data_IF_487400383330
#
_entry.id   IF_487400383330
#
_cell.length_a   1.000
_cell.length_b   1.000
_cell.length_c   1.000
_cell.angle_alpha   90.00
_cell.angle_beta   90.00
_cell.angle_gamma   90.00
#
_symmetry.space_group_name_H-M   'P 1'
#
loop_
_entity.id
_entity.type
_entity.pdbx_description
1 polymer ?
#
# COMPACT_ATOMS: atom_id res chain seq x y z
N UNK A 1 -43.49 60.00 -26.49
CA UNK A 1 -43.40 59.42 -25.74
C UNK A 1 -43.44 57.39 -25.88
N UNK A 2 -43.80 56.94 -26.93
CA UNK A 2 -43.95 55.57 -26.76
C UNK A 2 -42.37 54.79 -27.02
N UNK A 3 -41.35 55.90 -27.53
CA UNK A 3 -40.52 55.04 -27.96
C UNK A 3 -39.53 54.76 -26.90
N UNK A 4 -39.47 55.77 -25.56
CA UNK A 4 -38.56 55.65 -24.27
C UNK A 4 -39.21 54.53 -23.53
N UNK A 5 -40.56 54.00 -23.59
CA UNK A 5 -41.09 52.68 -22.35
C UNK A 5 -40.98 51.39 -23.30
N UNK A 6 -40.36 51.50 -24.55
CA UNK A 6 -39.83 50.29 -25.03
C UNK A 6 -38.75 50.01 -25.07
N UNK A 7 -38.02 51.23 -24.81
CA UNK A 7 -36.26 50.46 -24.28
C UNK A 7 -35.69 50.62 -23.01
N UNK A 8 -36.93 50.63 -21.98
CA UNK A 8 -36.62 50.70 -20.62
C UNK A 8 -36.86 48.93 -20.71
N UNK A 9 -38.09 48.28 -21.20
CA UNK A 9 -38.53 47.45 -21.08
C UNK A 9 -36.62 46.33 -22.17
N UNK A 10 -36.83 46.43 -23.28
CA UNK A 10 -35.93 46.09 -24.05
C UNK A 10 -34.82 45.78 -22.39
N UNK A 11 -33.88 46.94 -22.17
CA UNK A 11 -33.29 46.54 -21.06
C UNK A 11 -33.18 46.33 -19.72
N UNK A 12 -34.49 46.06 -19.50
CA UNK A 12 -34.37 44.81 -18.14
C UNK A 12 -34.36 43.65 -18.98
N UNK A 13 -34.86 43.09 -19.84
CA UNK A 13 -34.66 41.93 -20.46
C UNK A 13 -33.58 41.41 -20.47
N UNK A 14 -32.76 42.16 -21.12
CA UNK A 14 -31.47 41.96 -21.37
C UNK A 14 -30.64 41.87 -20.16
N UNK A 15 -31.12 42.53 -19.18
CA UNK A 15 -30.09 41.94 -17.22
C UNK A 15 -30.33 41.07 -16.81
N UNK A 16 -32.31 40.67 -16.98
CA UNK A 16 -32.69 39.09 -16.72
C UNK A 16 -31.82 37.81 -17.55
N UNK A 17 -31.65 38.08 -18.83
CA UNK A 17 -30.76 36.90 -19.85
C UNK A 17 -29.46 37.12 -19.22
N UNK A 18 -28.69 38.18 -18.71
CA UNK A 18 -27.45 37.88 -18.21
C UNK A 18 -27.47 36.92 -17.13
N UNK A 19 -27.94 37.74 -16.03
CA UNK A 19 -28.09 37.04 -14.75
C UNK A 19 -28.86 35.77 -14.70
N UNK A 20 -29.49 35.75 -15.61
CA UNK A 20 -29.54 33.88 -16.06
C UNK A 20 -28.33 32.57 -16.53
N UNK A 21 -27.58 33.57 -17.27
CA UNK A 21 -26.26 33.05 -18.03
C UNK A 21 -25.24 32.71 -17.20
N UNK A 22 -25.41 33.68 -16.00
CA UNK A 22 -24.20 34.06 -14.68
C UNK A 22 -24.73 32.54 -13.83
N UNK A 23 -26.16 32.43 -13.85
CA UNK A 23 -26.27 31.49 -12.49
C UNK A 23 -26.28 30.28 -13.47
N UNK A 24 -26.63 29.70 -14.77
CA UNK A 24 -26.01 28.80 -15.51
C UNK A 24 -24.38 28.28 -15.41
N UNK A 25 -24.01 29.46 -15.63
CA UNK A 25 -22.46 29.01 -15.16
C UNK A 25 -22.06 28.55 -13.60
N UNK A 26 -22.67 29.37 -12.36
CA UNK A 26 -22.43 28.53 -11.73
C UNK A 26 -22.64 27.15 -11.23
N UNK A 27 -23.92 27.13 -11.59
CA UNK A 27 -24.37 26.00 -11.73
C UNK A 27 -23.79 24.56 -12.25
N UNK A 28 -23.21 25.31 -14.01
CA UNK A 28 -21.86 24.30 -14.40
C UNK A 28 -20.68 24.23 -13.54
N UNK A 29 -20.48 25.19 -12.86
CA UNK A 29 -19.17 24.57 -12.20
C UNK A 29 -19.80 23.57 -10.61
N UNK A 30 -20.11 23.91 -9.80
CA UNK A 30 -20.80 22.84 -9.38
C UNK A 30 -20.97 21.59 -9.90
N UNK A 31 -21.98 21.71 -11.10
CA UNK A 31 -21.98 20.16 -11.18
C UNK A 31 -20.46 19.36 -11.98
N UNK A 32 -19.62 20.69 -12.40
CA UNK A 32 -18.19 19.68 -12.65
C UNK A 32 -17.49 19.10 -11.38
N UNK A 33 -17.64 20.21 -10.62
CA UNK A 33 -16.97 19.75 -8.85
C UNK A 33 -17.35 18.34 -8.49
N UNK A 34 -18.54 18.17 -8.02
CA UNK A 34 -19.27 16.94 -7.68
C UNK A 34 -18.75 15.78 -8.87
N UNK A 35 -19.02 15.64 -10.15
CA UNK A 35 -18.78 15.05 -11.30
C UNK A 35 -17.30 14.75 -10.97
N UNK A 36 -16.37 15.56 -10.63
CA UNK A 36 -14.83 15.73 -10.73
C UNK A 36 -14.67 14.65 -9.24
N UNK A 37 -15.18 14.62 -8.52
CA UNK A 37 -15.47 13.96 -7.00
C UNK A 37 -15.78 12.80 -7.12
N UNK A 38 -16.75 12.47 -7.86
CA UNK A 38 -17.15 11.62 -8.11
C UNK A 38 -16.62 10.50 -9.07
N UNK A 39 -15.66 10.93 -10.08
CA UNK A 39 -14.66 10.07 -10.80
C UNK A 39 -13.85 10.21 -9.98
N UNK A 40 -13.36 10.84 -8.82
CA UNK A 40 -11.92 10.71 -8.11
C UNK A 40 -12.33 9.20 -7.18
N UNK A 41 -13.13 9.03 -6.57
CA UNK A 41 -13.95 7.95 -5.99
C UNK A 41 -14.11 6.65 -6.77
N UNK A 42 -14.81 6.67 -7.68
CA UNK A 42 -14.74 5.90 -8.60
C UNK A 42 -13.54 5.38 -9.21
N UNK A 43 -13.03 6.33 -9.82
CA UNK A 43 -11.61 5.85 -10.11
C UNK A 43 -10.32 5.09 -9.50
N UNK A 44 -10.77 5.37 -7.95
CA UNK A 44 -9.92 4.26 -6.99
C UNK A 44 -10.17 3.04 -6.87
N UNK A 45 -11.22 2.48 -7.13
CA UNK A 45 -11.88 1.15 -7.89
C UNK A 45 -11.84 0.64 -8.87
N UNK A 46 -11.80 1.24 -10.13
CA UNK A 46 -10.75 1.03 -11.57
C UNK A 46 -9.36 1.23 -11.56
N UNK A 47 -8.46 0.33 -11.66
CA UNK A 47 -6.94 0.23 -12.17
C UNK A 47 -6.87 1.27 -13.58
N UNK A 48 -7.60 2.34 -13.97
CA UNK A 48 -7.48 2.95 -14.78
C UNK A 48 -6.71 4.48 -14.93
N UNK A 49 -5.79 4.79 -14.67
CA UNK A 49 -4.97 6.30 -14.65
C UNK A 49 -5.14 7.46 -15.23
N UNK A 50 -5.83 7.26 -15.87
CA UNK A 50 -6.38 8.32 -17.07
C UNK A 50 -7.33 8.96 -16.35
N UNK A 51 -8.50 8.18 -15.87
CA UNK A 51 -9.84 8.88 -15.24
C UNK A 51 -9.38 9.51 -13.92
N UNK A 52 -8.55 9.64 -13.05
CA UNK A 52 -7.96 10.21 -12.17
C UNK A 52 -7.23 11.20 -11.96
N UNK A 53 -6.52 11.10 -13.19
CA UNK A 53 -5.82 12.77 -13.75
C UNK A 53 -7.00 13.65 -14.68
N UNK A 54 -7.65 13.23 -15.91
CA UNK A 54 -9.00 14.44 -16.16
C UNK A 54 -9.92 14.76 -14.78
N UNK A 55 -10.31 13.89 -13.67
CA UNK A 55 -11.56 14.11 -12.72
C UNK A 55 -10.31 15.12 -11.81
N UNK A 56 -8.63 15.53 -11.88
CA UNK A 56 -8.03 16.47 -11.20
C UNK A 56 -8.15 17.78 -11.79
N UNK A 57 -8.77 18.05 -13.24
CA UNK A 57 -8.08 19.03 -13.79
C UNK A 57 -9.67 19.66 -13.72
N UNK A 58 -10.71 18.64 -13.82
CA UNK A 58 -12.24 19.05 -13.88
C UNK A 58 -12.58 19.83 -12.13
N UNK A 59 -11.86 19.58 -11.03
CA UNK A 59 -12.01 20.04 -9.87
C UNK A 59 -11.47 21.59 -10.32
N UNK A 60 -10.38 21.59 -10.43
CA UNK A 60 -9.40 23.24 -10.72
C UNK A 60 -10.38 24.11 -11.71
N UNK A 61 -11.13 23.54 -12.65
CA UNK A 61 -11.61 24.28 -13.99
C UNK A 61 -12.88 24.56 -13.32
N UNK A 62 -13.61 24.18 -12.72
CA UNK A 62 -14.75 24.42 -12.14
C UNK A 62 -14.86 25.25 -10.69
N UNK A 63 -13.91 25.18 -10.19
CA UNK A 63 -13.76 25.86 -9.04
C UNK A 63 -13.07 28.00 -9.69
N UNK A 64 -12.38 27.92 -10.56
CA UNK A 64 -11.63 29.04 -11.46
C UNK A 64 -13.15 29.40 -12.01
N UNK A 65 -14.03 28.74 -12.56
CA UNK A 65 -15.31 28.89 -13.39
C UNK A 65 -16.28 30.11 -12.37
N UNK A 66 -16.61 29.42 -11.17
CA UNK A 66 -17.36 29.46 -9.93
C UNK A 66 -16.90 31.34 -9.73
N UNK A 67 -15.66 30.81 -9.37
CA UNK A 67 -15.30 32.19 -9.06
C UNK A 67 -15.21 33.57 -9.52
N UNK A 68 -14.55 33.08 -11.34
CA UNK A 68 -14.63 34.01 -12.05
C UNK A 68 -15.83 34.70 -12.24
N UNK A 69 -16.72 33.80 -12.32
CA UNK A 69 -18.47 34.68 -12.23
C UNK A 69 -18.91 35.70 -11.79
N UNK A 70 -18.62 35.53 -10.05
CA UNK A 70 -18.83 36.26 -8.75
C UNK A 70 -18.13 37.68 -9.22
N UNK A 71 -16.91 37.68 -9.79
CA UNK A 71 -16.31 38.98 -9.96
C UNK A 71 -16.69 40.12 -10.99
N UNK A 72 -17.29 39.09 -12.03
CA UNK A 72 -18.04 40.11 -12.90
C UNK A 72 -19.31 40.57 -12.67
N UNK A 73 -19.69 40.07 -11.87
CA UNK A 73 -21.19 41.04 -11.52
C UNK A 73 -20.98 41.87 -10.82
N UNK A 74 -20.01 41.73 -9.68
CA UNK A 74 -19.58 43.04 -8.57
C UNK A 74 -19.23 43.72 -9.42
N UNK A 75 -18.36 43.80 -10.47
CA UNK A 75 -17.70 45.20 -10.98
C UNK A 75 -19.10 45.60 -12.16
N UNK A 76 -19.41 44.83 -12.56
CA UNK A 76 -20.72 45.40 -13.52
C UNK A 76 -21.66 46.45 -13.09
N UNK A 77 -21.86 46.53 -11.92
CA UNK A 77 -23.06 47.24 -11.12
C UNK A 77 -21.87 48.63 -10.46
N UNK A 78 -20.81 48.43 -10.27
CA UNK A 78 -19.96 49.85 -9.74
C UNK A 78 -19.86 50.19 -10.76
N UNK A 79 -19.77 49.99 -11.82
CA UNK A 79 -19.89 50.77 -13.54
C UNK A 79 -20.47 51.43 -13.97
N UNK A 80 -22.15 50.95 -13.48
CA UNK A 80 -23.11 51.55 -14.06
C UNK A 80 -24.10 52.43 -12.90
N UNK A 81 -23.39 52.47 -11.34
CA UNK A 81 -24.01 53.01 -10.09
C UNK A 81 -23.83 54.39 -9.92
N UNK A 82 -24.16 55.18 -10.51
CA UNK A 82 -23.44 56.90 -10.50
C UNK A 82 -23.49 58.03 -11.12
N UNK A 83 -24.90 58.49 -11.78
CA UNK A 83 -25.32 59.60 -12.36
C UNK A 83 -26.80 59.94 -12.07
N UNK A 84 -26.97 60.09 -10.77
CA UNK A 84 -28.18 60.98 -10.71
C UNK A 84 -27.64 62.48 -10.03
N UNK A 85 -27.87 63.19 -10.88
CA UNK A 85 -27.53 64.54 -10.13
C UNK A 85 -28.73 65.26 -10.24
N UNK A 86 -29.76 65.69 -9.33
CA UNK A 86 -30.72 66.60 -9.29
C UNK A 86 -30.62 67.03 -7.80
N UNK A 87 -31.04 68.76 -8.04
CA UNK A 87 -31.48 69.36 -6.67
C UNK A 87 -32.75 69.58 -6.14
N UNK A 88 -33.14 69.44 -5.11
CA UNK A 88 -34.18 69.59 -4.10
C UNK A 88 -35.04 71.03 -4.51
N UNK A 89 -36.46 71.07 -3.59
CA UNK A 89 -36.95 70.45 -2.86
C UNK A 89 -38.55 70.36 -2.65
N UNK A 90 -39.72 69.91 -2.75
CA UNK A 90 -40.35 69.54 -1.16
C UNK A 90 -41.16 68.39 -0.63
N UNK A 91 -41.68 68.53 0.59
CA UNK A 91 -41.85 66.61 1.63
C UNK A 91 -42.95 66.61 1.45
N UNK A 92 -43.43 65.31 1.73
CA UNK A 92 -44.37 64.38 2.05
C UNK A 92 -43.90 63.53 2.60
N UNK A 93 -44.94 61.91 3.65
CA UNK A 93 -43.45 61.70 4.63
C UNK A 93 -43.99 60.05 4.55
N UNK A 94 -42.73 59.63 5.30
CA UNK A 94 -42.67 58.17 5.59
C UNK A 94 -42.81 57.46 5.02
N UNK A 95 -41.92 57.10 3.61
CA UNK A 95 -41.49 55.91 3.25
C UNK A 95 -40.91 55.30 4.49
N UNK A 96 -41.41 54.01 4.59
CA UNK A 96 -40.13 52.89 5.44
C UNK A 96 -38.87 52.68 4.83
N UNK A 97 -38.48 53.24 5.77
CA UNK A 97 -36.90 52.82 5.28
C UNK A 97 -36.88 51.23 5.37
N UNK A 98 -37.40 50.99 4.47
CA UNK A 98 -37.01 48.97 3.87
C UNK A 98 -35.01 49.60 3.83
N UNK A 99 -34.40 49.11 5.08
CA UNK A 99 -33.14 48.98 4.92
C UNK A 99 -33.46 47.55 3.78
N UNK A 100 -32.80 47.49 3.10
CA UNK A 100 -32.70 46.78 1.91
C UNK A 100 -31.21 46.11 2.38
N UNK A 101 -31.64 45.36 3.83
CA UNK A 101 -29.94 44.78 4.39
C UNK A 101 -29.75 43.75 3.19
N UNK A 102 -28.60 44.13 2.45
CA UNK A 102 -27.80 43.02 2.33
C UNK A 102 -27.31 42.09 2.71
N UNK A 103 -27.48 42.10 4.31
CA UNK A 103 -27.61 41.40 5.24
C UNK A 103 -28.06 39.45 5.16
N UNK A 104 -29.09 39.49 4.83
CA UNK A 104 -29.81 38.21 4.85
C UNK A 104 -29.65 37.14 3.99
N UNK A 105 -28.98 37.99 2.58
CA UNK A 105 -28.59 36.96 1.11
C UNK A 105 -27.16 36.89 1.72
N UNK A 106 -26.71 37.65 1.98
CA UNK A 106 -25.16 37.61 2.28
C UNK A 106 -24.91 36.46 3.47
N UNK A 107 -26.05 36.18 4.68
CA UNK A 107 -25.67 35.63 5.60
C UNK A 107 -26.33 34.30 4.78
N UNK A 108 -27.37 34.53 3.92
CA UNK A 108 -27.57 32.68 3.42
C UNK A 108 -26.62 32.49 2.52
N UNK A 109 -25.88 33.09 1.48
CA UNK A 109 -24.88 32.57 1.48
C UNK A 109 -23.30 32.19 1.97
N UNK A 110 -23.53 33.07 2.68
CA UNK A 110 -21.87 32.59 3.54
C UNK A 110 -22.34 31.44 4.52
N UNK A 111 -23.82 31.00 4.76
CA UNK A 111 -23.99 30.48 5.57
C UNK A 111 -24.50 28.53 5.02
N UNK A 112 -24.11 28.79 3.51
CA UNK A 112 -24.13 27.48 2.69
C UNK A 112 -22.86 27.23 2.23
N UNK A 113 -21.93 28.58 1.99
CA UNK A 113 -20.46 28.36 1.92
C UNK A 113 -19.92 27.55 3.09
N UNK A 114 -20.23 27.87 4.09
CA UNK A 114 -19.66 27.23 5.26
C UNK A 114 -20.33 25.86 5.75
N UNK A 115 -21.13 25.68 5.78
CA UNK A 115 -21.66 24.71 5.16
C UNK A 115 -21.17 23.29 4.73
N UNK A 116 -20.27 24.03 3.68
CA UNK A 116 -19.66 23.23 2.27
C UNK A 116 -18.97 22.90 2.77
N UNK A 117 -18.15 23.73 3.68
CA UNK A 117 -16.21 23.92 3.87
C UNK A 117 -16.07 22.60 5.23
N UNK A 118 -17.48 22.83 5.90
CA UNK A 118 -17.69 22.09 7.24
C UNK A 118 -17.56 20.78 6.97
N UNK A 119 -18.80 20.44 5.67
CA UNK A 119 -18.49 18.97 5.40
C UNK A 119 -17.34 18.36 4.24
N UNK A 120 -16.95 19.43 3.56
CA UNK A 120 -15.17 18.76 3.43
C UNK A 120 -14.27 18.49 4.24
N UNK A 121 -14.53 19.77 4.94
CA UNK A 121 -13.45 19.24 6.18
C UNK A 121 -13.73 18.27 7.17
N UNK A 122 -15.06 17.86 7.52
CA UNK A 122 -15.75 16.86 8.11
C UNK A 122 -15.12 15.26 7.12
N UNK A 123 -15.23 15.36 5.80
CA UNK A 123 -14.76 14.52 4.97
C UNK A 123 -13.38 14.23 4.81
N UNK A 124 -12.55 14.91 5.11
CA UNK A 124 -11.18 15.46 5.07
C UNK A 124 -10.39 14.53 6.47
N UNK A 125 -11.49 15.13 6.94
CA UNK A 125 -10.73 14.37 8.15
C UNK A 125 -11.30 12.99 8.43
N UNK A 126 -12.57 12.44 8.02
CA UNK A 126 -12.39 10.53 7.69
C UNK A 126 -11.64 10.16 7.07
N UNK A 127 -11.66 10.78 5.84
CA UNK A 127 -10.35 10.06 4.97
C UNK A 127 -8.80 9.62 5.72
N UNK A 128 -8.94 11.47 6.23
CA UNK A 128 -7.34 11.15 7.46
C UNK A 128 -7.28 10.14 8.11
N UNK A 129 -8.24 9.85 8.64
CA UNK A 129 -8.07 8.99 10.24
C UNK A 129 -8.36 7.26 9.55
N UNK A 130 -8.42 7.61 8.38
CA UNK A 130 -9.04 6.16 7.76
C UNK A 130 -7.22 5.83 6.94
N UNK A 131 -7.02 6.98 6.39
CA UNK A 131 -5.48 6.66 5.62
C UNK A 131 -4.20 6.69 7.15
N UNK A 132 -4.11 7.48 8.04
CA UNK A 132 -3.44 6.85 9.40
C UNK A 132 -3.56 5.39 10.05
N UNK A 133 -4.67 4.95 9.66
CA UNK A 133 -4.72 3.41 10.46
C UNK A 133 -4.65 2.53 8.86
N UNK A 134 -4.36 2.96 7.78
CA UNK A 134 -4.26 1.98 6.65
C UNK A 134 -2.38 1.73 6.98
N UNK A 135 -2.04 3.23 6.62
CA UNK A 135 -0.50 3.13 7.07
C UNK A 135 0.06 2.61 8.63
N UNK A 136 -0.09 2.43 9.74
CA UNK A 136 0.40 2.07 10.48
C UNK A 136 0.05 0.19 10.60
N UNK A 137 -1.39 -0.34 9.87
CA UNK A 137 -1.46 -1.64 9.55
C UNK A 137 -0.78 -1.67 8.55
N UNK A 138 -0.01 -1.38 7.78
CA UNK A 138 0.56 -1.70 6.58
C UNK A 138 2.15 -1.90 6.82
N UNK A 139 2.38 -1.13 8.03
CA UNK A 139 3.88 -0.85 8.46
C UNK A 139 4.36 -2.03 9.31
N UNK A 140 3.03 -2.41 10.30
CA UNK A 140 3.01 -3.64 11.13
C UNK A 140 3.36 -4.79 10.43
N UNK A 141 2.17 -4.96 9.04
CA UNK A 141 2.17 -5.76 8.49
C UNK A 141 3.38 -6.40 7.60
N UNK A 142 4.10 -5.54 7.09
CA UNK A 142 5.30 -5.33 6.59
C UNK A 142 6.61 -6.00 8.00
N UNK A 143 6.70 -5.50 9.10
CA UNK A 143 7.57 -5.93 10.07
C UNK A 143 7.10 -7.35 10.24
N UNK A 144 5.85 -8.06 10.20
CA UNK A 144 5.69 -9.58 10.57
C UNK A 144 6.22 -9.99 9.25
N UNK A 145 5.81 -9.34 8.24
CA UNK A 145 6.51 -10.60 7.45
C UNK A 145 8.36 -10.71 7.32
N UNK A 146 8.77 -9.47 6.97
CA UNK A 146 10.11 -9.51 7.32
C UNK A 146 10.65 -10.32 8.41
N UNK A 147 10.15 -10.93 9.74
CA UNK A 147 10.16 -11.57 10.71
C UNK A 147 10.31 -13.28 10.02
N UNK A 148 9.24 -13.35 9.51
CA UNK A 148 8.63 -14.86 8.92
C UNK A 148 9.85 -14.93 7.78
N UNK A 149 9.93 -13.88 6.90
CA UNK A 149 10.67 -14.38 5.87
C UNK A 149 12.40 -14.62 6.61
N UNK A 150 12.74 -13.81 7.58
CA UNK A 150 13.75 -14.52 8.04
C UNK A 150 13.89 -15.64 9.07
N UNK A 151 13.06 -16.39 9.29
CA UNK A 151 12.67 -17.66 9.96
C UNK A 151 12.61 -18.76 8.55
N UNK A 152 11.97 -18.06 7.84
CA UNK A 152 11.90 -19.21 6.62
C UNK A 152 13.10 -18.95 5.30
N UNK A 153 13.57 -18.09 5.30
CA UNK A 153 14.91 -18.33 4.94
C UNK A 153 15.59 -19.03 5.55
N UNK A 154 16.26 -18.92 6.83
CA UNK A 154 17.05 -19.67 7.95
C UNK A 154 16.89 -20.78 7.53
N UNK A 155 15.50 -21.39 7.52
CA UNK A 155 15.03 -22.87 7.35
C UNK A 155 15.24 -23.11 6.03
N UNK A 156 15.08 -22.71 4.96
CA UNK A 156 15.43 -22.90 3.51
C UNK A 156 17.02 -23.00 3.90
N UNK A 157 17.96 -21.99 3.97
CA UNK A 157 19.14 -22.43 3.58
C UNK A 157 20.06 -23.89 4.52
N UNK A 158 19.33 -24.33 5.60
CA UNK A 158 19.74 -25.22 6.14
C UNK A 158 19.34 -26.50 5.59
N UNK A 159 18.38 -26.02 4.96
CA UNK A 159 17.99 -27.65 3.91
C UNK A 159 18.45 -27.50 2.63
N UNK A 160 18.61 -26.51 2.49
CA UNK A 160 19.86 -26.67 1.19
C UNK A 160 21.00 -26.48 1.58
N UNK A 161 21.62 -27.08 2.39
CA UNK A 161 23.11 -27.31 2.92
C UNK A 161 23.39 -28.44 3.75
N UNK A 162 23.81 -29.51 2.50
CA UNK A 162 24.10 -30.57 3.00
C UNK A 162 24.75 -30.93 3.87
N UNK A 163 25.83 -30.14 4.66
CA UNK A 163 27.18 -30.21 5.53
C UNK A 163 26.07 -29.15 6.87
N UNK A 164 25.18 -28.59 6.77
CA UNK A 164 24.37 -28.17 8.04
C UNK A 164 23.17 -29.11 8.21
N UNK A 165 23.01 -30.14 7.19
CA UNK A 165 22.04 -31.18 7.77
C UNK A 165 22.60 -31.85 8.39
N UNK A 166 23.89 -32.37 8.18
CA UNK A 166 24.59 -33.31 8.84
C UNK A 166 25.20 -32.96 9.88
N UNK A 167 25.45 -31.26 10.82
CA UNK A 167 25.89 -30.85 11.55
C UNK A 167 24.62 -31.19 13.00
N UNK A 168 23.44 -30.83 12.20
CA UNK A 168 22.12 -30.72 12.57
C UNK A 168 20.53 -31.80 12.54
N UNK A 169 21.02 -32.95 12.01
CA UNK A 169 19.83 -34.04 11.00
C UNK A 169 18.08 -33.88 11.69
N UNK A 170 18.24 -33.32 13.14
CA UNK A 170 16.70 -33.82 13.77
C UNK A 170 16.39 -32.51 13.14
N UNK A 171 16.52 -31.31 13.03
CA UNK A 171 16.39 -30.53 12.55
C UNK A 171 15.30 -30.68 10.55
N UNK A 172 15.32 -32.02 10.44
CA UNK A 172 14.73 -32.22 9.28
C UNK A 172 13.71 -33.06 9.65
N UNK A 173 13.95 -34.21 10.80
CA UNK A 173 12.80 -35.41 11.28
C UNK A 173 11.99 -34.95 11.67
N UNK A 174 10.77 -34.90 11.30
CA UNK A 174 9.52 -34.42 12.05
C UNK A 174 9.33 -35.63 12.98
N UNK A 175 9.80 -36.35 12.85
CA UNK A 175 9.18 -37.18 14.30
C UNK A 175 10.04 -36.49 15.86
N UNK A 176 10.61 -35.75 15.61
CA UNK A 176 11.59 -35.23 16.98
C UNK A 176 10.27 -33.96 17.09
N UNK A 177 9.52 -33.76 18.34
CA UNK A 177 8.34 -32.83 18.76
C UNK A 177 8.60 -31.30 18.12
N UNK A 178 9.85 -30.72 18.50
CA UNK A 178 10.26 -29.12 18.14
C UNK A 178 10.30 -29.20 17.06
N UNK A 179 10.81 -30.19 16.21
CA UNK A 179 10.59 -29.75 14.52
C UNK A 179 9.39 -29.93 14.05
N UNK A 180 8.58 -31.38 14.90
CA UNK A 180 7.06 -31.16 13.91
C UNK A 180 6.49 -29.84 14.02
N UNK A 181 6.39 -29.16 15.15
CA UNK A 181 6.15 -27.84 15.69
C UNK A 181 6.21 -26.92 14.91
N UNK A 182 7.81 -27.00 14.73
CA UNK A 182 8.30 -25.85 13.43
C UNK A 182 7.68 -25.74 12.00
N UNK A 183 7.57 -26.98 12.18
CA UNK A 183 6.50 -27.23 10.59
C UNK A 183 5.57 -26.93 10.28
N UNK A 184 4.67 -27.28 11.62
CA UNK A 184 3.02 -26.58 12.04
C UNK A 184 3.19 -25.04 11.78
N UNK A 185 4.15 -24.47 12.38
CA UNK A 185 4.07 -23.27 12.56
C UNK A 185 4.64 -22.21 11.54
N UNK A 186 5.18 -23.04 10.50
CA UNK A 186 5.77 -22.10 9.56
C UNK A 186 4.02 -22.34 8.39
N UNK A 187 3.87 -23.58 8.18
CA UNK A 187 2.33 -23.93 7.65
C UNK A 187 1.28 -23.44 8.43
N UNK A 188 1.33 -22.21 9.75
CA UNK A 188 0.37 -21.80 9.89
C UNK A 188 0.55 -20.51 9.84
N UNK A 189 1.69 -19.86 9.68
CA UNK A 189 2.03 -18.17 9.52
C UNK A 189 2.04 -18.15 7.81
N UNK A 190 2.03 -19.17 6.83
CA UNK A 190 2.10 -19.05 5.91
C UNK A 190 0.81 -18.75 5.06
N UNK A 191 -0.41 -19.82 6.11
CA UNK A 191 -1.88 -19.69 5.66
C UNK A 191 -2.31 -17.83 6.06
N UNK A 192 -1.65 -17.48 7.33
CA UNK A 192 -2.07 -16.48 8.26
C UNK A 192 -1.45 -15.23 7.08
N UNK A 193 -0.40 -15.31 6.25
CA UNK A 193 0.13 -14.31 5.48
C UNK A 193 -0.86 -14.08 4.29
N UNK A 194 -1.86 -14.98 3.94
CA UNK A 194 -2.88 -14.81 2.97
C UNK A 194 -3.96 -13.91 3.08
N UNK A 195 -4.19 -13.52 4.56
CA UNK A 195 -5.64 -13.05 5.11
C UNK A 195 -4.75 -11.60 5.41
N UNK A 196 -5.68 -10.82 5.91
CA UNK A 196 -6.07 -9.41 5.94
C UNK A 196 -5.64 -9.40 7.38
N UNK A 197 -6.04 -10.52 8.41
CA UNK A 197 -6.15 -10.05 9.81
C UNK A 197 -4.32 -10.30 10.37
N UNK A 198 -4.04 -8.85 10.63
CA UNK A 198 -2.84 -8.51 11.28
C UNK A 198 -2.67 -9.30 12.58
N UNK A 199 -3.56 -9.44 13.25
CA UNK A 199 -3.42 -10.00 15.71
C UNK A 199 -3.22 -11.96 14.92
N UNK A 200 -3.69 -12.26 13.76
CA UNK A 200 -3.98 -13.09 13.46
C UNK A 200 -2.65 -13.57 13.72
N UNK A 201 -1.73 -13.15 11.91
CA UNK A 201 -0.76 -12.84 11.18
C UNK A 201 0.41 -12.98 12.47
N UNK A 202 0.52 -11.65 13.28
CA UNK A 202 1.70 -11.61 14.23
C UNK A 202 1.54 -12.74 15.38
N UNK A 203 0.40 -13.40 16.24
CA UNK A 203 0.47 -14.59 16.60
C UNK A 203 1.14 -15.60 16.00
N UNK A 204 1.15 -15.82 14.60
CA UNK A 204 1.45 -16.99 13.93
C UNK A 204 2.79 -17.14 13.71
N UNK A 205 3.22 -15.63 13.27
CA UNK A 205 4.38 -15.34 13.13
C UNK A 205 5.66 -15.42 14.55
N UNK A 206 4.84 -14.98 15.78
CA UNK A 206 5.53 -15.35 17.13
C UNK A 206 5.35 -16.98 17.28
N UNK A 207 4.90 -17.58 17.14
CA UNK A 207 4.89 -18.81 17.30
C UNK A 207 5.76 -19.22 16.31
N UNK A 208 5.85 -18.91 15.03
CA UNK A 208 6.85 -19.83 14.18
C UNK A 208 8.25 -19.44 14.78
N UNK A 209 8.67 -18.11 15.11
CA UNK A 209 9.67 -17.52 15.76
C UNK A 209 10.70 -18.34 17.10
N UNK A 210 9.40 -18.71 17.83
CA UNK A 210 9.53 -19.74 19.34
C UNK A 210 9.99 -21.31 18.77
N UNK A 211 9.21 -22.20 17.89
CA UNK A 211 9.56 -23.11 17.55
C UNK A 211 10.59 -23.36 16.77
N UNK A 212 11.07 -22.15 15.88
CA UNK A 212 12.61 -22.25 15.26
C UNK A 212 13.65 -21.88 16.11
N UNK A 213 13.52 -21.50 16.88
CA UNK A 213 14.44 -21.17 18.22
C UNK A 213 14.40 -22.48 19.29
N UNK A 214 13.27 -23.00 19.46
CA UNK A 214 13.13 -24.45 20.22
C UNK A 214 14.02 -26.12 18.87
N UNK A 215 13.90 -25.63 18.01
CA UNK A 215 14.14 -26.38 17.19
C UNK A 215 15.51 -26.98 17.14
N UNK A 216 15.78 -25.69 16.80
CA UNK A 216 17.37 -25.53 16.73
C UNK A 216 18.27 -25.67 17.76
N UNK A 217 17.62 -25.23 18.78
CA UNK A 217 18.22 -25.50 20.04
C UNK A 217 18.48 -26.69 20.25
N UNK A 218 17.53 -27.31 19.80
CA UNK A 218 16.94 -28.70 20.41
C UNK A 218 18.17 -29.78 19.38
N UNK A 219 18.08 -29.09 17.64
CA UNK A 219 19.19 -29.76 17.38
C UNK A 219 20.73 -29.47 17.11
N UNK A 220 20.94 -28.67 17.57
CA UNK A 220 22.65 -27.84 17.93
C UNK A 220 23.21 -28.72 19.14
N UNK A 221 22.13 -28.79 20.16
CA UNK A 221 22.68 -29.48 22.05
C UNK A 221 22.71 -31.17 21.27
N UNK A 222 21.43 -32.11 19.73
CA UNK A 222 21.69 -33.36 20.47
C UNK A 222 22.79 -33.26 19.05
N UNK A 223 22.96 -32.94 17.87
CA UNK A 223 24.30 -32.65 17.03
C UNK A 223 23.57 -34.48 16.32
N UNK A 224 24.90 -35.18 16.57
CA UNK A 224 24.73 -36.60 15.29
C UNK A 224 24.11 -37.94 17.00
N UNK A 225 23.83 -37.25 18.06
CA UNK A 225 24.00 -38.39 19.56
C UNK A 225 22.36 -39.11 18.89
N UNK A 226 21.77 -38.43 18.27
CA UNK A 226 20.41 -39.15 18.41
C UNK A 226 20.41 -40.24 17.45
N UNK A 227 21.73 -40.15 15.83
CA UNK A 227 22.11 -41.10 15.23
C UNK A 227 22.27 -42.26 15.77
N UNK A 228 21.76 -43.82 15.04
CA UNK A 228 22.52 -45.05 15.94
C UNK A 228 24.43 -44.98 15.46
N UNK A 229 24.97 -45.47 16.05
CA UNK A 229 26.62 -45.17 16.15
C UNK A 229 27.02 -45.81 14.96
N UNK A 230 26.27 -46.50 14.03
CA UNK A 230 26.80 -47.09 12.61
C UNK A 230 26.83 -45.35 11.99
N UNK A 231 25.69 -45.25 11.72
CA UNK A 231 25.16 -44.04 11.18
C UNK A 231 25.49 -42.54 11.63
N UNK A 232 26.32 -42.40 12.58
CA UNK A 232 26.90 -41.19 13.08
C UNK A 232 28.18 -41.83 12.82
N UNK A 233 28.97 -42.69 12.50
CA UNK A 233 30.04 -42.59 12.49
C UNK A 233 30.28 -42.45 10.44
N UNK A 234 29.48 -43.11 10.05
CA UNK A 234 29.23 -42.35 8.72
C UNK A 234 28.81 -41.20 7.96
N UNK A 235 28.12 -40.85 9.10
CA UNK A 235 27.78 -39.08 8.68
C UNK A 235 29.38 -37.96 9.36
N UNK A 236 30.25 -38.49 10.04
CA UNK A 236 30.73 -37.74 10.44
C UNK A 236 32.02 -38.02 9.22
N UNK A 237 32.56 -39.84 8.58
CA UNK A 237 32.86 -40.10 7.48
C UNK A 237 32.54 -38.94 6.18
N UNK A 238 31.30 -38.82 5.65
CA UNK A 238 30.85 -38.24 4.58
C UNK A 238 30.63 -36.57 4.82
N UNK A 239 30.95 -36.12 6.39
CA UNK A 239 30.95 -34.54 6.16
C UNK A 239 32.22 -34.27 5.70
N UNK A 240 33.75 -35.01 6.64
CA UNK A 240 35.40 -34.97 5.96
C UNK A 240 35.54 -35.14 4.81
N UNK A 241 34.82 -35.94 3.81
CA UNK A 241 34.65 -35.88 2.47
C UNK A 241 34.50 -35.26 1.62
N UNK A 242 33.12 -34.51 2.18
CA UNK A 242 32.83 -33.29 1.22
C UNK A 242 33.34 -31.89 1.83
N UNK A 243 33.75 -31.68 3.11
CA UNK A 243 34.91 -31.03 2.71
C UNK A 243 35.66 -30.75 2.38
N UNK A 244 36.53 -31.87 1.65
CA UNK A 244 37.48 -31.78 0.83
C UNK A 244 37.13 -31.94 -0.55
N UNK A 245 36.03 -32.65 -1.01
CA UNK A 245 35.05 -32.14 -2.18
C UNK A 245 35.04 -30.57 -2.36
N UNK A 246 34.16 -29.79 -1.33
CA UNK A 246 34.38 -28.54 -1.62
C UNK A 246 35.67 -27.76 -2.03
N UNK A 247 36.95 -28.23 -1.13
CA UNK A 247 37.64 -27.79 -1.03
C UNK A 247 38.66 -26.92 -2.83
N UNK A 248 39.04 -25.87 -2.95
CA UNK A 248 39.51 -25.32 -4.31
C UNK A 248 40.77 -25.59 -3.81
N UNK A 249 41.28 -25.71 -2.99
CA UNK A 249 43.05 -26.05 -3.24
C UNK A 249 43.63 -27.28 -4.01
N UNK A 250 42.82 -28.40 -3.15
CA UNK A 250 43.36 -29.74 -3.84
C UNK A 250 42.59 -30.16 -5.18
N UNK A 251 43.14 -31.41 -5.68
CA UNK A 251 42.97 -31.98 -6.96
C UNK A 251 41.75 -32.25 -7.76
N UNK A 252 41.31 -32.20 -8.79
CA UNK A 252 40.05 -32.04 -9.27
C UNK A 252 39.48 -33.86 -8.98
N UNK A 253 40.89 -34.55 -9.20
CA UNK A 253 40.47 -35.97 -9.20
C UNK A 253 40.45 -36.28 -8.00
N UNK A 254 40.99 -35.67 -6.78
CA UNK A 254 40.51 -36.18 -4.94
C UNK A 254 39.77 -35.82 -4.97
N UNK A 255 38.71 -34.17 -5.55
CA UNK A 255 37.65 -33.69 -5.21
C UNK A 255 36.37 -34.73 -5.27
N UNK A 256 36.49 -35.06 -7.25
CA UNK A 256 35.28 -36.04 -7.61
C UNK A 256 35.47 -37.35 -6.90
N UNK A 257 36.38 -38.05 -6.41
CA UNK A 257 36.26 -39.02 -5.88
C UNK A 257 35.93 -39.53 -4.39
N UNK A 258 36.35 -37.68 -3.38
CA UNK A 258 35.83 -37.44 -2.55
C UNK A 258 34.38 -37.47 -2.30
N UNK A 259 33.65 -36.92 -3.36
CA UNK A 259 32.33 -36.62 -3.24
C UNK A 259 31.81 -37.92 -3.86
N UNK A 260 31.97 -38.97 -4.99
CA UNK A 260 31.76 -40.46 -5.08
C UNK A 260 31.75 -40.89 -3.99
N UNK A 261 32.36 -41.30 -2.67
CA UNK A 261 32.85 -41.75 -1.36
C UNK A 261 31.50 -41.04 -0.79
N UNK A 262 31.54 -39.70 -0.12
CA UNK A 262 30.40 -39.25 0.49
C UNK A 262 29.15 -39.55 0.28
N UNK A 263 28.56 -39.54 -1.24
CA UNK A 263 27.45 -40.48 -1.64
C UNK A 263 27.34 -41.51 -1.39
N UNK A 264 28.22 -42.74 -1.44
CA UNK A 264 27.61 -43.41 -1.22
C UNK A 264 27.28 -43.94 0.46
N UNK A 265 28.20 -43.28 1.08
CA UNK A 265 27.73 -43.73 2.64
C UNK A 265 27.12 -42.80 2.89
N UNK A 266 26.53 -41.68 2.11
CA UNK A 266 25.10 -40.89 2.72
C UNK A 266 23.66 -42.44 2.00
N UNK A 267 23.77 -41.93 0.70
CA UNK A 267 23.05 -43.43 0.12
C UNK A 267 22.61 -44.63 0.92
N UNK A 268 23.44 -45.15 1.65
CA UNK A 268 23.70 -46.27 2.63
C UNK A 268 22.62 -45.71 3.95
N UNK A 269 22.27 -44.87 4.35
CA UNK A 269 22.04 -45.03 5.88
C UNK A 269 21.15 -43.53 6.18
N UNK A 270 21.33 -42.46 5.20
CA UNK A 270 20.23 -41.75 5.05
C UNK A 270 19.21 -41.28 4.23
N UNK A 271 17.98 -41.16 4.16
CA UNK A 271 16.91 -40.66 2.93
C UNK A 271 17.60 -39.01 2.99
N UNK A 272 18.11 -38.96 2.62
CA UNK A 272 18.78 -37.02 2.20
C UNK A 272 17.66 -36.43 1.42
N UNK A 273 17.28 -35.48 2.02
CA UNK A 273 15.99 -34.59 1.44
C UNK A 273 16.58 -34.42 -0.19
N UNK A 274 15.81 -34.79 -1.35
CA UNK A 274 15.64 -34.74 -2.55
C UNK A 274 16.21 -33.27 -2.94
N UNK A 275 15.85 -32.22 -2.27
CA UNK A 275 16.56 -30.56 -2.23
C UNK A 275 17.62 -30.40 -1.85
N UNK A 276 18.10 -30.98 -1.16
CA UNK A 276 19.67 -30.93 -0.48
C UNK A 276 20.87 -31.88 -1.24
N UNK A 277 20.56 -32.98 -2.26
CA UNK A 277 21.31 -33.72 -2.88
C UNK A 277 21.15 -32.49 -4.24
N UNK A 278 19.89 -32.12 -4.72
CA UNK A 278 19.95 -31.04 -5.93
C UNK A 278 20.79 -30.02 -5.44
N UNK A 279 20.94 -28.99 -4.23
CA UNK A 279 21.67 -28.37 -4.04
C UNK A 279 23.23 -28.49 -3.79
N UNK A 280 23.68 -29.78 -3.72
CA UNK A 280 25.12 -30.22 -2.93
C UNK A 280 25.71 -30.37 -4.92
N UNK A 281 24.78 -30.93 -5.64
CA UNK A 281 25.15 -31.32 -7.11
C UNK A 281 25.11 -29.55 -8.00
N UNK A 282 24.47 -28.64 -7.69
CA UNK A 282 24.61 -27.84 -8.41
C UNK A 282 25.84 -26.93 -7.72
N UNK A 283 26.04 -26.80 -6.53
CA UNK A 283 27.59 -26.34 -6.50
C UNK A 283 28.49 -26.94 -6.73
N UNK A 284 28.70 -28.34 -6.74
CA UNK A 284 29.26 -29.12 -7.27
C UNK A 284 30.06 -28.79 -8.40
N UNK A 285 28.81 -28.73 -9.41
CA UNK A 285 29.07 -28.51 -10.96
C UNK A 285 29.35 -27.03 -10.89
N UNK A 286 28.95 -25.99 -10.10
CA UNK A 286 30.17 -24.92 -9.80
C UNK A 286 31.41 -25.13 -9.93
N UNK A 287 31.64 -25.70 -8.75
CA UNK A 287 32.93 -26.13 -8.41
C UNK A 287 34.10 -27.09 -9.47
N UNK A 288 33.61 -28.03 -10.17
CA UNK A 288 34.28 -28.64 -11.13
C UNK A 288 34.11 -27.31 -12.58
N UNK A 289 33.36 -26.52 -12.86
CA UNK A 289 33.86 -25.99 -13.89
C UNK A 289 35.02 -25.47 -14.45
N UNK A 290 35.86 -25.40 -15.45
CA UNK A 290 36.73 -24.81 -15.56
C UNK A 290 36.58 -23.28 -15.61
N UNK A 291 37.45 -23.02 -14.30
CA UNK A 291 37.56 -20.82 -14.92
C UNK A 291 38.50 -20.75 -15.95
N UNK A 292 37.34 -20.76 -16.96
CA UNK A 292 38.01 -20.05 -17.84
C UNK A 292 37.90 -18.33 -17.99
N UNK A 293 38.44 -18.19 -17.50
CA UNK A 293 39.44 -16.09 -17.62
C UNK A 293 40.97 -16.07 -18.41
#
# INVERSE_FOLDING_TARGET
>A
MRASEDFLGVTESITAWVEWALWLGVAAGVLMTVAGWIGVALGRQSENSHLARNSRSLIVTGLALSVGTGFLSGGLRLLTGGADTEPSPDPKPAADSGSDSILPDLLLWGGLALGGLAVAALAGWGAWRVRRRRTTKRRRRQALERTHDTVATAYGDYLGDVLEWLDRPSLSDVSVPETAALVQALAAADDARLGDDVDRYQRAVAALSTAWKAADDRARRTGLRQLPPAERRAAEQARKLLATALDTGGSDHERRSAYARARDLLDGILVVPAQAVAALESTHRLALAPKHL
#
